data_IF_402747676554
#
_entry.id   IF_402747676554
#
_cell.length_a   1.000
_cell.length_b   1.000
_cell.length_c   1.000
_cell.angle_alpha   90.00
_cell.angle_beta   90.00
_cell.angle_gamma   90.00
#
_symmetry.space_group_name_H-M   'P 1'
#
loop_
_entity.id
_entity.type
_entity.pdbx_description
1 polymer ?
#
# COMPACT_ATOMS: atom_id res chain seq x y z
N UNK A 1 10.31 -32.15 -1.37
CA UNK A 1 11.44 -31.92 -2.21
C UNK A 1 11.60 -30.48 -1.68
N UNK A 2 12.89 -30.13 -1.02
CA UNK A 2 13.42 -28.87 -0.46
C UNK A 2 14.80 -28.45 -1.42
N UNK A 3 13.50 -27.06 -1.79
CA UNK A 3 15.20 -26.67 -2.51
C UNK A 3 15.31 -24.94 -2.05
N UNK A 4 16.98 -24.58 -2.06
CA UNK A 4 17.21 -23.42 -1.52
C UNK A 4 16.75 -22.12 -2.56
N UNK A 5 16.49 -20.99 -1.40
CA UNK A 5 15.45 -20.02 -2.24
C UNK A 5 16.33 -18.74 -1.30
N UNK A 6 16.86 -17.65 -2.64
CA UNK A 6 17.41 -16.56 -1.66
C UNK A 6 16.15 -15.37 -1.22
N UNK A 7 16.66 -15.23 -0.27
CA UNK A 7 15.03 -13.94 0.56
C UNK A 7 16.22 -12.55 0.51
N UNK A 8 15.02 -11.92 0.73
CA UNK A 8 15.94 -10.57 0.69
C UNK A 8 14.90 -9.93 2.15
N UNK A 9 15.72 -9.28 2.79
CA UNK A 9 15.07 -8.53 4.32
C UNK A 9 15.41 -6.96 4.51
N UNK A 10 13.97 -6.25 4.85
CA UNK A 10 13.98 -5.69 5.10
C UNK A 10 14.84 -5.23 6.57
N UNK A 11 15.56 -4.38 6.86
CA UNK A 11 16.21 -4.49 8.40
C UNK A 11 15.80 -2.83 8.95
N UNK A 12 15.34 -2.56 9.86
CA UNK A 12 14.85 -1.17 10.17
C UNK A 12 15.52 -1.36 11.83
N UNK A 13 16.35 0.36 11.66
CA UNK A 13 16.89 0.27 13.00
C UNK A 13 16.49 1.44 13.25
N UNK A 14 15.74 1.58 15.12
CA UNK A 14 15.28 2.91 15.61
C UNK A 14 17.19 3.55 16.19
N UNK A 15 17.27 4.90 15.93
CA UNK A 15 18.37 5.73 15.69
C UNK A 15 18.76 5.81 17.20
N UNK A 16 17.87 6.03 18.31
CA UNK A 16 17.60 6.26 19.91
C UNK A 16 18.14 4.97 20.31
N UNK A 17 17.32 4.45 20.36
CA UNK A 17 16.99 2.81 21.35
C UNK A 17 18.36 1.47 20.71
N UNK A 18 18.31 1.59 19.86
CA UNK A 18 19.54 0.51 18.85
C UNK A 18 18.05 -1.01 18.25
N UNK A 19 16.64 -0.58 18.78
CA UNK A 19 15.69 -1.57 18.78
C UNK A 19 15.84 -1.94 16.81
N UNK A 20 15.64 -2.97 16.37
CA UNK A 20 15.50 -3.47 14.78
C UNK A 20 14.67 -4.30 14.95
N UNK A 21 13.93 -3.93 13.85
CA UNK A 21 13.17 -5.21 12.77
C UNK A 21 13.85 -5.71 11.79
N UNK A 22 13.39 -6.74 11.65
CA UNK A 22 14.15 -7.69 10.04
C UNK A 22 12.70 -8.62 9.86
N UNK A 23 12.45 -7.78 8.52
CA UNK A 23 11.42 -8.44 7.63
C UNK A 23 11.89 -9.07 6.17
N UNK A 24 11.28 -10.43 6.53
CA UNK A 24 11.65 -11.12 5.27
C UNK A 24 10.73 -10.73 4.03
N UNK A 25 11.55 -10.80 2.75
CA UNK A 25 10.57 -10.12 1.78
C UNK A 25 10.69 -11.49 0.33
N UNK A 26 10.25 -11.82 -0.40
CA UNK A 26 9.89 -12.58 -1.76
C UNK A 26 10.70 -11.96 -2.96
N UNK A 27 10.29 -10.12 -2.63
CA UNK A 27 10.71 -9.87 -3.97
C UNK A 27 11.38 -7.94 -3.89
N UNK A 28 11.74 -7.43 -4.60
CA UNK A 28 11.89 -5.95 -3.81
C UNK A 28 11.21 -5.20 -4.71
N UNK A 29 9.93 -5.43 -4.80
CA UNK A 29 8.81 -4.77 -5.31
C UNK A 29 8.66 -3.54 -4.65
N UNK A 30 7.63 -2.43 -5.01
CA UNK A 30 7.08 -1.65 -4.13
C UNK A 30 6.15 -2.39 -3.54
N UNK A 31 5.37 -2.83 -3.73
CA UNK A 31 4.10 -4.05 -2.64
C UNK A 31 5.11 -4.31 -1.88
N UNK A 32 6.03 -4.96 -1.78
CA UNK A 32 6.86 -5.86 -1.17
C UNK A 32 7.63 -4.84 0.18
N UNK A 33 7.79 -3.93 -0.53
CA UNK A 33 8.57 -2.67 0.15
C UNK A 33 8.09 -1.73 1.08
N UNK A 34 6.11 -1.91 0.99
CA UNK A 34 5.59 -1.02 1.70
C UNK A 34 4.96 -1.96 3.08
N UNK A 35 4.59 -3.64 2.43
CA UNK A 35 4.20 -4.58 3.33
C UNK A 35 5.41 -4.63 4.39
N UNK A 36 6.85 -4.11 3.98
CA UNK A 36 7.74 -4.72 5.04
C UNK A 36 7.64 -4.12 6.07
N UNK A 37 7.63 -2.38 5.39
CA UNK A 37 7.55 -1.06 5.96
C UNK A 37 6.25 -1.55 7.24
N UNK A 38 5.25 -2.14 7.01
CA UNK A 38 4.25 -2.26 7.65
C UNK A 38 4.68 -2.87 8.50
N UNK A 39 5.01 -4.13 8.80
CA UNK A 39 5.28 -5.02 9.55
C UNK A 39 6.81 -4.47 10.20
N UNK A 40 6.91 -4.30 9.93
CA UNK A 40 8.16 -2.95 10.53
C UNK A 40 7.95 -2.30 12.11
N UNK A 41 7.03 -1.59 11.30
CA UNK A 41 6.48 -0.60 12.46
C UNK A 41 5.27 -1.27 13.62
N UNK A 42 4.85 -2.18 13.02
CA UNK A 42 4.26 -3.25 14.31
C UNK A 42 5.55 -3.73 15.25
N UNK A 43 6.20 -4.09 14.91
CA UNK A 43 7.17 -4.66 15.95
C UNK A 43 7.94 -3.72 16.63
N UNK A 44 7.89 -2.36 15.78
CA UNK A 44 8.81 -1.31 16.29
C UNK A 44 7.92 -0.71 17.39
N UNK A 45 6.33 -0.53 17.52
CA UNK A 45 5.32 -0.43 18.17
C UNK A 45 5.09 1.03 17.78
N UNK A 46 5.20 2.07 16.17
CA UNK A 46 5.01 2.93 16.12
C UNK A 46 5.82 3.27 15.05
N UNK A 47 5.99 4.46 14.41
CA UNK A 47 6.56 5.04 13.10
C UNK A 47 7.63 6.17 13.36
N UNK A 48 8.75 5.11 12.97
CA UNK A 48 9.67 6.89 13.24
C UNK A 48 9.51 7.75 12.85
N UNK A 49 9.56 9.11 13.48
CA UNK A 49 9.07 10.39 12.18
C UNK A 49 9.88 10.67 11.56
N UNK A 50 11.42 10.26 11.00
CA UNK A 50 12.06 10.03 9.36
C UNK A 50 12.48 8.59 9.58
N UNK A 51 12.06 8.30 8.70
CA UNK A 51 13.10 7.07 7.93
C UNK A 51 13.95 7.82 6.76
N UNK A 52 15.63 7.12 7.23
CA UNK A 52 16.22 7.09 6.35
C UNK A 52 16.64 5.93 5.09
N UNK A 53 16.35 5.71 4.09
CA UNK A 53 16.20 4.38 3.25
C UNK A 53 17.94 4.51 2.61
N UNK A 54 18.47 3.41 2.58
CA UNK A 54 19.86 3.15 1.57
C UNK A 54 18.72 3.89 -0.17
N UNK A 55 19.65 4.19 -0.72
CA UNK A 55 19.25 4.52 -2.06
C UNK A 55 18.73 2.70 -2.82
N UNK A 56 17.90 2.41 -2.80
CA UNK A 56 17.17 1.35 -3.04
C UNK A 56 16.22 2.02 -4.31
N UNK A 57 16.00 1.53 -5.35
CA UNK A 57 15.25 2.16 -6.58
C UNK A 57 13.69 1.93 -6.17
N UNK A 58 13.48 1.39 -5.09
CA UNK A 58 11.89 1.32 -4.71
C UNK A 58 11.65 2.43 -3.78
N UNK A 59 12.70 3.37 -3.15
CA UNK A 59 12.59 4.01 -2.30
C UNK A 59 12.74 5.36 -2.87
N UNK A 60 14.12 5.48 -3.96
CA UNK A 60 14.53 6.89 -4.68
C UNK A 60 14.30 6.39 -6.34
N UNK A 61 13.72 7.20 -6.66
CA UNK A 61 13.57 7.44 -8.29
C UNK A 61 14.87 7.62 -9.25
N UNK A 62 15.75 9.06 -8.43
CA UNK A 62 16.43 9.41 -9.06
C UNK A 62 17.37 10.41 -8.02
N UNK A 63 18.68 10.21 -8.41
CA UNK A 63 19.30 11.02 -7.09
C UNK A 63 19.63 10.51 -5.64
N UNK A 64 20.16 11.56 -4.58
CA UNK A 64 20.51 11.09 -3.31
C UNK A 64 20.57 12.32 -2.30
N UNK A 65 20.66 12.09 -1.08
CA UNK A 65 20.45 13.20 -0.17
C UNK A 65 19.37 13.82 -0.48
N UNK A 66 19.83 15.21 -0.03
CA UNK A 66 18.19 16.57 0.03
C UNK A 66 17.99 16.70 -1.52
N UNK A 67 18.85 16.39 -2.72
CA UNK A 67 18.42 16.36 -4.28
C UNK A 67 17.57 15.06 -4.53
N UNK A 68 17.49 13.64 -3.90
CA UNK A 68 16.81 13.05 -4.61
C UNK A 68 15.52 12.99 -4.73
N UNK A 69 14.93 12.17 -5.77
CA UNK A 69 13.54 12.27 -6.09
C UNK A 69 13.19 11.25 -5.71
N UNK A 70 11.86 11.03 -4.54
CA UNK A 70 11.64 10.02 -3.98
C UNK A 70 10.66 9.13 -5.27
N UNK A 71 10.20 7.86 -5.21
CA UNK A 71 9.53 7.09 -5.90
C UNK A 71 8.37 7.26 -5.41
N UNK A 72 7.10 7.77 -6.15
CA UNK A 72 5.82 8.65 -6.16
C UNK A 72 5.18 8.03 -5.29
N UNK A 73 4.77 6.49 -5.25
CA UNK A 73 4.01 5.10 -4.50
C UNK A 73 4.76 5.54 -2.57
N UNK A 74 6.25 5.42 -2.80
CA UNK A 74 6.86 5.85 -1.19
C UNK A 74 6.85 7.19 -0.35
N UNK A 75 6.65 7.56 -1.66
CA UNK A 75 6.09 9.19 -0.58
C UNK A 75 5.12 9.42 -0.34
N UNK A 76 4.10 8.60 -1.46
CA UNK A 76 2.23 8.93 -1.42
C UNK A 76 2.44 7.86 0.24
N UNK A 77 2.69 6.93 0.57
CA UNK A 77 2.89 5.57 1.57
C UNK A 77 3.25 6.78 2.82
N UNK A 78 4.95 7.70 2.45
CA UNK A 78 4.85 8.39 3.88
C UNK A 78 4.39 9.29 3.87
N UNK A 79 3.91 10.02 3.32
CA UNK A 79 2.75 11.42 3.58
C UNK A 79 1.36 10.56 4.35
N UNK A 80 0.87 9.55 4.53
CA UNK A 80 -0.13 8.96 4.64
C UNK A 80 -0.25 8.53 6.19
N UNK A 81 1.08 7.98 5.92
CA UNK A 81 1.63 7.26 7.83
C UNK A 81 2.52 9.17 8.57
N UNK A 82 2.55 10.08 7.95
CA UNK A 82 3.16 11.21 8.48
C UNK A 82 4.14 11.32 8.85
N UNK A 83 5.58 10.05 8.45
CA UNK A 83 6.30 9.94 8.54
C UNK A 83 7.01 11.15 7.37
N UNK A 84 8.74 11.33 7.66
CA UNK A 84 9.68 11.99 6.82
C UNK A 84 10.62 11.16 5.86
N UNK A 85 10.64 10.95 4.67
CA UNK A 85 11.73 10.38 4.40
C UNK A 85 12.81 11.21 3.56
N UNK A 86 13.93 10.75 4.45
CA UNK A 86 15.28 11.12 4.37
C UNK A 86 16.41 10.83 3.47
N UNK A 87 16.53 10.32 2.16
CA UNK A 87 17.69 9.71 1.70
C UNK A 87 19.26 9.90 1.66
N UNK A 88 19.77 8.67 1.79
CA UNK A 88 20.99 8.54 2.63
C UNK A 88 21.67 9.48 1.45
N UNK A 89 22.92 10.50 1.45
CA UNK A 89 23.77 11.03 0.85
C UNK A 89 25.08 10.09 0.03
N UNK A 90 25.16 10.29 -1.24
CA UNK A 90 26.12 9.28 -1.63
C UNK A 90 27.28 9.30 -1.31
N UNK A 91 28.18 8.50 -0.74
CA UNK A 91 29.49 8.58 -0.64
C UNK A 91 29.41 9.04 0.95
N UNK A 92 28.64 9.08 1.79
CA UNK A 92 28.89 9.36 3.24
C UNK A 92 28.60 8.45 3.98
N UNK A 93 30.00 7.98 4.35
CA UNK A 93 30.71 6.72 5.08
C UNK A 93 29.59 7.12 6.90
N UNK A 94 29.41 8.23 7.52
CA UNK A 94 28.82 8.65 8.44
C UNK A 94 27.29 8.22 8.46
N UNK A 95 26.48 8.44 7.69
CA UNK A 95 25.40 7.71 7.18
C UNK A 95 24.63 6.75 7.07
N UNK A 96 26.01 5.80 6.81
CA UNK A 96 25.12 4.35 6.16
C UNK A 96 25.90 3.47 7.77
N UNK A 97 26.99 3.78 8.20
CA UNK A 97 27.42 2.93 9.45
C UNK A 97 26.64 2.64 10.38
N UNK A 98 26.15 2.73 10.60
CA UNK A 98 24.86 2.32 11.51
C UNK A 98 24.27 1.38 11.06
N UNK A 99 23.62 1.52 9.37
CA UNK A 99 22.88 0.77 9.07
C UNK A 99 23.31 -0.24 8.50
N UNK A 100 24.97 -0.34 8.00
CA UNK A 100 25.74 -1.54 7.32
C UNK A 100 26.33 -2.25 8.37
N UNK A 101 26.86 -1.96 9.73
CA UNK A 101 27.35 -2.60 11.03
C UNK A 101 26.01 -3.22 11.19
N UNK A 102 24.72 -2.76 11.40
CA UNK A 102 23.31 -3.68 11.69
C UNK A 102 23.01 -4.52 11.39
N UNK A 103 23.14 -4.12 9.61
CA UNK A 103 22.91 -5.23 8.16
C UNK A 103 24.20 -6.72 8.72
N UNK A 104 25.27 -6.37 8.93
CA UNK A 104 26.33 -7.45 9.32
C UNK A 104 26.07 -8.51 10.40
N UNK A 105 25.88 -7.02 11.57
CA UNK A 105 25.54 -7.98 12.52
C UNK A 105 24.75 -8.95 12.02
N UNK A 106 23.26 -8.72 11.74
CA UNK A 106 21.99 -9.58 11.26
C UNK A 106 22.47 -10.82 10.96
N UNK A 107 23.12 -10.52 9.66
CA UNK A 107 23.39 -11.53 8.77
C UNK A 107 24.25 -12.80 9.67
N UNK A 108 24.78 -12.55 10.31
CA UNK A 108 25.91 -12.95 11.38
C UNK A 108 24.95 -14.13 12.51
N UNK A 109 24.21 -13.17 13.18
CA UNK A 109 23.46 -13.84 14.32
C UNK A 109 21.96 -14.65 13.89
N UNK A 110 21.29 -14.30 12.50
CA UNK A 110 20.43 -14.60 11.87
C UNK A 110 21.38 -16.39 10.84
N UNK A 111 22.78 -16.33 10.57
CA UNK A 111 23.64 -17.75 9.56
C UNK A 111 22.52 -18.40 10.45
N UNK A 112 22.89 -19.46 11.59
CA UNK A 112 22.17 -20.88 12.26
C UNK A 112 20.63 -21.08 11.56
N UNK A 113 19.40 -19.83 10.70
CA UNK A 113 18.23 -20.26 9.97
C UNK A 113 18.84 -20.71 8.51
N UNK A 114 19.84 -20.56 8.31
CA UNK A 114 20.41 -20.94 6.83
C UNK A 114 20.16 -22.76 6.97
N UNK A 115 19.95 -23.45 7.79
CA UNK A 115 20.63 -24.77 7.63
C UNK A 115 18.99 -25.20 8.64
N UNK A 116 18.40 -24.43 8.62
CA UNK A 116 16.56 -24.51 9.04
C UNK A 116 15.72 -25.01 7.82
N UNK A 117 15.21 -25.92 7.34
CA UNK A 117 13.84 -26.12 6.64
C UNK A 117 12.37 -25.28 6.89
N UNK A 118 12.22 -24.18 6.66
CA UNK A 118 11.03 -23.41 6.65
C UNK A 118 9.94 -23.69 5.70
N UNK A 119 8.61 -24.41 5.64
CA UNK A 119 7.55 -24.32 5.01
C UNK A 119 7.10 -23.49 4.57
N UNK A 120 6.50 -22.26 5.45
CA UNK A 120 6.59 -20.84 5.50
C UNK A 120 7.23 -20.00 5.62
N UNK A 121 7.04 -18.40 4.79
CA UNK A 121 7.66 -17.43 5.61
C UNK A 121 7.17 -16.88 6.47
N UNK A 122 5.95 -17.23 6.98
CA UNK A 122 5.70 -16.57 8.84
C UNK A 122 6.48 -17.51 9.34
N UNK A 123 6.79 -18.91 9.16
CA UNK A 123 7.68 -19.64 10.21
C UNK A 123 8.86 -19.14 10.52
N UNK A 124 10.11 -18.48 9.40
CA UNK A 124 11.24 -18.24 9.21
C UNK A 124 10.99 -16.81 9.73
N UNK A 125 9.81 -16.07 9.54
CA UNK A 125 9.69 -14.59 10.62
C UNK A 125 9.30 -14.88 11.76
N UNK A 126 8.78 -15.96 12.21
CA UNK A 126 8.19 -15.81 13.90
C UNK A 126 9.77 -16.69 14.53
N UNK A 127 10.28 -17.49 13.63
CA UNK A 127 11.95 -17.43 14.32
C UNK A 127 12.95 -16.53 14.38
N UNK A 128 12.89 -15.90 13.44
CA UNK A 128 13.25 -14.59 13.16
C UNK A 128 12.88 -13.65 14.26
N UNK A 129 11.92 -13.45 14.76
CA UNK A 129 11.42 -12.26 15.98
C UNK A 129 11.96 -12.81 17.19
N UNK A 130 11.93 -14.33 17.47
CA UNK A 130 12.27 -15.08 18.72
C UNK A 130 13.87 -14.88 18.90
N UNK A 131 14.76 -14.89 17.83
CA UNK A 131 15.76 -14.28 17.44
C UNK A 131 16.76 -13.09 18.20
N UNK A 132 15.36 -11.99 17.00
CA UNK A 132 15.41 -10.63 17.43
C UNK A 132 15.40 -10.17 19.09
N UNK A 133 14.28 -10.95 19.49
CA UNK A 133 13.68 -10.41 21.06
C UNK A 133 15.00 -10.78 21.90
N UNK A 134 15.43 -12.49 21.82
CA UNK A 134 16.11 -12.76 22.33
C UNK A 134 17.73 -12.12 22.38
N UNK A 135 18.03 -10.98 21.49
CA UNK A 135 19.85 -10.44 21.14
C UNK A 135 19.38 -9.35 22.23
N UNK A 136 17.72 -8.31 21.66
CA UNK A 136 17.88 -7.00 22.30
C UNK A 136 17.87 -6.86 24.14
N UNK A 137 17.25 -8.15 23.83
CA UNK A 137 17.85 -8.03 26.43
C UNK A 137 18.96 -8.25 26.26
N UNK A 138 20.07 -8.81 25.47
CA UNK A 138 21.24 -9.06 26.28
C UNK A 138 22.18 -8.24 25.11
N UNK A 139 21.82 -6.82 24.47
CA UNK A 139 22.67 -6.19 23.97
C UNK A 139 22.56 -4.65 25.02
N UNK A 140 23.67 -4.29 24.98
CA UNK A 140 23.78 -3.01 25.48
C UNK A 140 23.26 -1.50 24.41
N UNK A 141 22.35 -0.75 24.50
CA UNK A 141 22.25 0.62 23.95
C UNK A 141 23.40 1.25 24.56
N UNK A 142 24.45 1.83 23.60
CA UNK A 142 25.35 2.79 23.41
C UNK A 142 24.97 3.90 23.65
N UNK A 143 23.78 4.22 23.77
CA UNK A 143 23.60 5.72 24.16
C UNK A 143 23.05 5.99 25.74
N UNK A 144 22.12 4.91 25.69
CA UNK A 144 21.36 5.15 27.16
C UNK A 144 22.17 4.10 28.15
N UNK A 145 23.37 3.26 28.05
CA UNK A 145 23.57 2.47 29.07
C UNK A 145 22.84 1.38 29.35
N UNK A 146 21.64 0.72 29.08
CA UNK A 146 20.71 0.12 29.63
C UNK A 146 20.42 -0.87 28.34
N UNK A 147 20.17 -2.13 28.31
CA UNK A 147 19.71 -2.72 27.45
C UNK A 147 18.83 -2.14 26.22
N UNK A 148 18.85 -2.58 24.86
CA UNK A 148 18.29 -2.29 23.88
C UNK A 148 16.61 -2.21 24.02
N UNK A 149 15.96 -3.43 24.56
CA UNK A 149 14.74 -3.90 24.97
C UNK A 149 14.48 -2.93 25.81
N UNK A 150 15.12 -2.22 27.13
CA UNK A 150 15.04 -0.94 28.14
C UNK A 150 14.33 0.05 27.39
N UNK A 151 15.52 0.54 26.20
CA UNK A 151 15.81 2.15 25.88
C UNK A 151 14.60 1.70 25.00
N UNK A 152 14.14 0.66 24.32
CA UNK A 152 13.00 1.12 22.95
C UNK A 152 11.96 1.18 23.65
N UNK A 153 11.70 0.38 25.11
CA UNK A 153 10.29 0.49 25.53
C UNK A 153 10.09 1.98 25.95
N UNK A 154 11.15 2.89 26.84
CA UNK A 154 11.24 4.16 26.77
C UNK A 154 11.08 5.11 25.45
N UNK A 155 11.59 4.45 24.60
CA UNK A 155 11.19 5.15 22.88
C UNK A 155 10.23 5.42 22.26
N UNK A 156 9.57 4.29 23.32
CA UNK A 156 7.99 4.43 22.19
C UNK A 156 6.95 5.27 22.18
N UNK A 157 6.84 5.60 23.50
CA UNK A 157 6.48 7.16 23.44
C UNK A 157 6.69 8.01 22.61
N UNK A 158 8.16 8.62 21.98
CA UNK A 158 8.23 9.47 21.23
C UNK A 158 7.99 8.35 19.30
N UNK A 159 7.60 7.76 18.94
CA UNK A 159 7.32 7.28 17.64
C UNK A 159 5.29 8.21 17.57
N UNK A 160 5.56 7.72 15.89
CA UNK A 160 4.07 8.06 16.02
C UNK A 160 3.46 7.14 16.12
N UNK A 161 2.05 7.67 16.65
CA UNK A 161 1.29 6.01 17.05
C UNK A 161 1.00 5.34 16.07
N UNK A 162 0.54 4.11 15.90
CA UNK A 162 0.11 3.41 14.28
C UNK A 162 -1.36 3.80 14.54
N UNK A 163 -1.88 3.78 13.31
CA UNK A 163 -3.13 4.05 12.56
C UNK A 163 -4.16 2.58 13.14
N UNK A 164 -5.57 2.90 13.30
CA UNK A 164 -6.04 1.27 13.76
C UNK A 164 -5.69 0.25 12.62
N UNK A 165 -5.84 0.88 11.25
CA UNK A 165 -5.44 0.30 10.62
C UNK A 165 -4.23 0.85 9.02
N UNK A 166 -3.33 -0.04 9.58
CA UNK A 166 -2.01 0.40 8.19
C UNK A 166 -2.47 0.35 6.76
N UNK A 167 -1.42 1.50 5.71
CA UNK A 167 -2.12 1.70 4.41
C UNK A 167 -1.99 0.10 3.82
N UNK A 168 -2.71 -0.52 2.54
CA UNK A 168 -2.62 -1.37 2.08
C UNK A 168 -1.83 -1.48 1.51
N UNK A 169 -0.43 -2.05 1.07
CA UNK A 169 0.68 -2.40 0.52
C UNK A 169 -0.23 -2.41 -1.34
N UNK A 170 0.64 -1.36 -1.88
CA UNK A 170 0.42 -1.48 -3.20
C UNK A 170 1.49 -1.56 -4.45
N UNK A 171 1.36 -1.86 -5.83
CA UNK A 171 2.31 -1.84 -6.69
C UNK A 171 2.06 -0.85 -7.79
N UNK A 172 0.75 -0.39 -8.30
CA UNK A 172 0.47 0.98 -8.85
C UNK A 172 0.32 1.75 -8.54
N UNK A 173 0.46 2.77 -8.60
CA UNK A 173 -0.67 4.42 -8.21
C UNK A 173 -0.98 5.25 -9.18
N UNK A 174 -1.61 5.79 -9.41
CA UNK A 174 -2.11 6.59 -11.09
C UNK A 174 -2.97 7.72 -10.27
N UNK A 175 -2.82 9.09 -11.04
CA UNK A 175 -4.19 9.94 -10.46
C UNK A 175 -4.90 9.71 -11.89
N UNK A 176 -6.58 10.01 -11.45
CA UNK A 176 -7.38 9.61 -12.30
C UNK A 176 -8.55 11.01 -12.30
N UNK A 177 -8.85 11.48 -13.22
CA UNK A 177 -10.07 12.23 -13.33
C UNK A 177 -11.29 11.24 -13.39
N UNK A 178 -12.13 11.34 -12.21
CA UNK A 178 -13.37 11.15 -12.06
C UNK A 178 -14.64 11.79 -13.45
N UNK A 179 -14.84 10.22 -14.25
CA UNK A 179 -16.18 11.40 -15.41
C UNK A 179 -17.61 11.78 -14.57
N UNK A 180 -18.37 12.32 -15.62
CA UNK A 180 -19.56 13.06 -15.38
C UNK A 180 -20.27 11.90 -14.65
N UNK A 181 -20.58 10.37 -14.94
CA UNK A 181 -20.59 9.35 -14.66
C UNK A 181 -20.60 8.66 -13.40
N UNK A 182 -19.67 9.14 -12.47
CA UNK A 182 -18.45 9.37 -10.93
C UNK A 182 -18.07 8.07 -11.44
N UNK A 183 -17.38 7.60 -12.71
CA UNK A 183 -16.59 6.67 -13.05
C UNK A 183 -14.86 6.95 -13.07
N UNK A 184 -13.98 6.27 -12.79
CA UNK A 184 -12.72 5.92 -12.83
C UNK A 184 -12.10 4.97 -13.66
N UNK A 185 -11.31 5.03 -14.56
CA UNK A 185 -10.56 3.81 -14.90
C UNK A 185 -9.41 3.56 -14.60
N UNK A 186 -9.42 1.91 -14.21
CA UNK A 186 -7.94 1.58 -13.73
C UNK A 186 -7.92 -0.13 -14.55
N UNK A 187 -6.84 -0.27 -15.03
CA UNK A 187 -6.67 -1.69 -15.43
C UNK A 187 -7.70 -2.14 -16.25
N UNK A 188 -8.03 -1.47 -17.07
CA UNK A 188 -9.30 -1.85 -18.08
C UNK A 188 -10.74 -2.01 -17.82
N UNK A 189 -10.92 -1.33 -16.28
CA UNK A 189 -11.88 -1.42 -15.88
C UNK A 189 -12.77 0.06 -15.31
N UNK A 190 -14.04 0.04 -15.21
CA UNK A 190 -14.69 1.13 -14.48
C UNK A 190 -14.96 0.74 -13.01
N UNK A 191 -14.91 2.01 -11.99
CA UNK A 191 -14.86 1.98 -10.83
C UNK A 191 -16.03 2.95 -10.55
N UNK A 192 -16.84 2.99 -9.69
CA UNK A 192 -17.33 3.86 -9.16
C UNK A 192 -17.35 4.57 -8.14
N UNK A 193 -16.99 5.84 -8.01
CA UNK A 193 -16.89 6.87 -6.53
C UNK A 193 -17.69 7.26 -6.29
N UNK A 194 -17.88 8.26 -5.05
CA UNK A 194 -18.95 8.88 -4.95
C UNK A 194 -19.03 10.43 -5.74
N UNK A 195 -20.23 10.55 -5.68
CA UNK A 195 -20.75 11.42 -6.87
C UNK A 195 -20.42 12.80 -6.21
N UNK A 196 -19.71 13.06 -4.99
CA UNK A 196 -19.33 14.45 -4.35
C UNK A 196 -18.22 14.25 -5.20
N UNK A 197 -17.35 13.05 -5.53
CA UNK A 197 -16.10 13.53 -6.44
C UNK A 197 -16.14 13.56 -8.29
N UNK A 198 -17.19 13.55 -8.73
CA UNK A 198 -17.38 13.95 -9.99
C UNK A 198 -16.15 15.03 -10.53
N UNK A 199 -15.44 14.93 -11.56
CA UNK A 199 -14.81 15.51 -12.32
C UNK A 199 -13.56 16.03 -11.51
N UNK A 200 -13.30 15.80 -10.23
CA UNK A 200 -12.22 15.86 -9.67
C UNK A 200 -11.13 14.93 -9.91
N UNK A 201 -9.78 14.70 -9.85
CA UNK A 201 -8.78 13.89 -10.15
C UNK A 201 -8.40 13.45 -8.44
N UNK A 202 -8.75 12.37 -8.63
CA UNK A 202 -8.51 11.20 -7.30
C UNK A 202 -7.12 10.26 -7.51
N UNK A 203 -6.82 9.51 -6.45
CA UNK A 203 -5.64 8.89 -6.64
C UNK A 203 -6.05 7.26 -6.45
N UNK A 204 -5.80 6.71 -7.49
CA UNK A 204 -6.46 4.73 -7.75
C UNK A 204 -4.51 4.38 -7.33
N UNK A 205 -5.22 2.87 -6.34
CA UNK A 205 -3.75 2.09 -6.00
C UNK A 205 -4.17 0.98 -6.40
N UNK A 206 -3.67 -0.05 -7.20
CA UNK A 206 -3.30 -1.46 -7.40
C UNK A 206 -2.60 -1.85 -6.06
N UNK A 207 -3.48 -2.98 -5.61
CA UNK A 207 -2.90 -3.47 -4.45
C UNK A 207 -3.18 -4.84 -4.44
N UNK A 208 -2.53 -5.82 -3.67
CA UNK A 208 -2.54 -7.19 -3.78
C UNK A 208 -4.28 -8.00 -4.66
N UNK A 209 -5.18 -7.69 -3.94
CA UNK A 209 -6.03 -8.27 -4.08
C UNK A 209 -7.55 -6.64 -4.38
N UNK A 210 -7.18 -5.63 -3.98
CA UNK A 210 -7.87 -4.63 -4.30
C UNK A 210 -7.69 -3.61 -5.48
N UNK A 211 -8.86 -2.94 -5.47
CA UNK A 211 -8.30 -1.63 -5.95
C UNK A 211 -9.14 -0.56 -4.84
N UNK A 212 -7.82 0.71 -4.33
CA UNK A 212 -7.95 1.59 -3.37
C UNK A 212 -8.29 2.76 -4.28
N UNK A 213 -9.65 3.81 -4.24
CA UNK A 213 -9.45 4.97 -4.69
C UNK A 213 -9.45 5.93 -3.62
N UNK A 214 -8.71 7.35 -3.22
CA UNK A 214 -8.62 8.10 -2.79
C UNK A 214 -8.66 9.82 -3.21
N UNK A 215 -9.54 10.10 -2.49
CA UNK A 215 -9.25 11.71 -2.69
C UNK A 215 -7.92 12.46 -2.94
N UNK A 216 -7.87 13.82 -3.27
CA UNK A 216 -6.44 14.33 -2.64
C UNK A 216 -5.68 14.99 -2.00
N UNK A 217 -7.28 14.79 -0.89
CA UNK A 217 -6.55 15.10 0.31
C UNK A 217 -6.31 13.80 0.90
N UNK A 218 -6.33 12.98 0.12
CA UNK A 218 -5.63 11.31 1.41
C UNK A 218 -7.28 11.13 1.68
N UNK A 219 -8.11 11.33 1.86
CA UNK A 219 -9.54 10.82 2.40
C UNK A 219 -10.08 8.96 1.31
N UNK A 220 -10.25 7.96 2.00
CA UNK A 220 -10.46 7.10 1.57
C UNK A 220 -11.93 7.02 0.83
N UNK A 221 -12.33 7.26 -0.61
CA UNK A 221 -13.32 7.26 -1.21
C UNK A 221 -14.08 5.55 -1.23
N UNK A 222 -13.56 4.98 -2.11
CA UNK A 222 -13.77 3.42 -2.50
C UNK A 222 -12.65 2.57 -2.56
N UNK A 223 -13.13 1.19 -2.13
CA UNK A 223 -12.50 -0.14 -2.13
C UNK A 223 -13.26 -1.26 -3.19
N UNK A 224 -13.08 -1.66 -4.26
CA UNK A 224 -13.10 -3.03 -4.82
C UNK A 224 -11.81 -4.14 -5.41
N UNK A 225 -12.35 -4.85 -5.61
CA UNK A 225 -11.52 -5.93 -5.90
C UNK A 225 -10.87 -6.15 -6.80
N UNK A 226 -9.96 -6.21 -6.93
CA UNK A 226 -8.88 -6.36 -8.29
C UNK A 226 -8.85 -7.52 -9.44
N UNK A 227 -8.73 -7.20 -10.74
CA UNK A 227 -8.74 -8.54 -11.03
C UNK A 227 -9.96 -8.95 -11.44
N UNK A 228 -11.02 -8.69 -10.78
CA UNK A 228 -12.53 -9.38 -11.44
C UNK A 228 -13.00 -9.50 -12.46
N UNK A 229 -13.65 -10.35 -13.25
CA UNK A 229 -13.87 -10.52 -14.57
C UNK A 229 -15.38 -9.25 -15.10
N UNK A 230 -15.84 -8.66 -14.22
CA UNK A 230 -16.70 -7.48 -14.09
C UNK A 230 -15.93 -5.97 -14.75
N UNK A 231 -16.42 -5.49 -16.11
CA UNK A 231 -15.59 -4.65 -16.28
C UNK A 231 -16.43 -3.05 -15.44
N UNK A 232 -17.57 -3.20 -14.51
CA UNK A 232 -18.38 -2.12 -14.40
C UNK A 232 -18.06 -2.68 -13.06
N UNK A 233 -17.80 -1.59 -11.57
CA UNK A 233 -17.99 -1.90 -10.62
C UNK A 233 -18.60 -0.99 -9.88
N UNK A 234 -19.99 -0.62 -9.33
CA UNK A 234 -20.70 -0.25 -8.93
C UNK A 234 -20.99 -0.15 -7.46
N UNK A 235 -21.31 0.85 -6.35
CA UNK A 235 -21.47 0.90 -5.13
C UNK A 235 -22.77 1.68 -5.38
N UNK A 236 -23.87 1.71 -4.83
CA UNK A 236 -25.50 2.04 -4.97
C UNK A 236 -25.28 3.09 -3.62
N UNK A 237 -24.22 3.06 -2.55
CA UNK A 237 -23.99 3.99 -1.56
C UNK A 237 -23.28 5.36 -2.13
N UNK A 238 -22.85 5.30 -3.15
CA UNK A 238 -22.06 6.72 -3.81
C UNK A 238 -22.66 7.60 -4.47
N UNK A 239 -24.56 7.16 -4.64
CA UNK A 239 -25.05 8.12 -4.92
C UNK A 239 -25.89 8.83 -4.30
N UNK A 240 -25.52 8.26 -2.96
CA UNK A 240 -26.79 8.84 -1.76
C UNK A 240 -25.68 9.66 -0.71
N UNK A 241 -26.40 10.66 -0.08
CA UNK A 241 -25.90 12.04 0.71
C UNK A 241 -26.50 13.35 -0.29
N UNK A 242 -26.02 14.64 0.21
CA UNK A 242 -26.52 15.81 -0.23
C UNK A 242 -24.93 16.20 -1.01
N UNK A 243 -25.87 16.76 -2.12
CA UNK A 243 -24.82 17.68 -3.40
C UNK A 243 -24.09 18.90 -2.67
N UNK A 244 -23.12 19.25 -2.94
CA UNK A 244 -22.63 20.57 -3.44
C UNK A 244 -23.26 21.62 -4.10
N UNK A 245 -22.60 23.20 -4.04
CA UNK A 245 -22.82 24.06 -4.98
C UNK A 245 -22.46 23.48 -6.78
N UNK A 246 -21.35 22.52 -6.33
CA UNK A 246 -20.95 22.16 -7.57
C UNK A 246 -21.22 21.02 -8.22
N UNK A 247 -21.79 20.03 -7.64
CA UNK A 247 -22.24 18.09 -7.95
C UNK A 247 -23.46 18.46 -7.32
N UNK A 248 -24.41 18.33 -8.38
CA UNK A 248 -25.67 18.00 -8.23
C UNK A 248 -26.28 16.28 -7.67
N UNK A 249 -26.89 15.95 -6.64
CA UNK A 249 -27.11 14.32 -6.62
C UNK A 249 -27.69 13.47 -8.25
N UNK A 250 -27.37 12.39 -8.55
CA UNK A 250 -27.60 11.93 -9.35
C UNK A 250 -29.48 11.57 -9.38
N UNK A 251 -29.54 11.53 -10.39
CA UNK A 251 -31.36 11.74 -10.85
C UNK A 251 -31.79 9.85 -10.15
N UNK A 252 -33.16 9.77 -9.83
CA UNK A 252 -33.35 8.43 -9.64
C UNK A 252 -33.35 7.40 -10.80
N UNK A 253 -33.48 7.85 -12.07
CA UNK A 253 -33.61 7.50 -13.32
C UNK A 253 -32.22 6.94 -13.64
N UNK A 254 -31.32 7.54 -13.18
CA UNK A 254 -30.03 7.61 -13.55
C UNK A 254 -29.29 5.93 -12.76
N UNK A 255 -29.82 6.00 -11.81
CA UNK A 255 -29.56 4.71 -10.76
C UNK A 255 -31.21 3.81 -11.14
N UNK A 256 -31.63 4.00 -11.73
CA UNK A 256 -32.91 2.71 -12.21
C UNK A 256 -31.82 2.33 -13.21
N UNK A 257 -31.46 2.59 -14.18
CA UNK A 257 -30.46 2.76 -15.17
C UNK A 257 -29.61 1.67 -15.09
N UNK A 258 -28.65 2.51 -13.68
CA UNK A 258 -27.42 1.50 -13.48
C UNK A 258 -27.76 0.49 -13.15
N UNK A 259 -29.13 0.14 -11.67
CA UNK A 259 -29.21 -1.36 -11.43
C UNK A 259 -29.79 -2.19 -12.72
N UNK A 260 -30.30 -1.83 -13.31
CA UNK A 260 -30.76 -2.63 -14.84
C UNK A 260 -30.18 -3.32 -15.45
N UNK A 261 -28.73 -2.25 -15.52
CA UNK A 261 -27.55 -2.95 -16.37
C UNK A 261 -27.11 -4.09 -15.61
N UNK A 262 -26.71 -4.04 -13.86
CA UNK A 262 -25.96 -5.18 -13.15
C UNK A 262 -27.15 -6.45 -12.51
N UNK A 263 -28.12 -6.03 -13.19
CA UNK A 263 -29.51 -7.22 -12.47
C UNK A 263 -29.51 -7.89 -13.89
N UNK A 264 -29.50 -7.67 -14.65
CA UNK A 264 -29.78 -8.76 -16.30
C UNK A 264 -28.75 -8.50 -17.45
N UNK A 265 -28.26 -9.86 -17.71
CA UNK A 265 -27.70 -10.66 -18.59
C UNK A 265 -28.80 -9.87 -19.98
N UNK A 266 -28.55 -8.89 -20.39
CA UNK A 266 -29.17 -8.59 -21.63
C UNK A 266 -28.96 -9.58 -22.69
N UNK A 267 -29.93 -10.77 -22.25
CA UNK A 267 -30.21 -11.78 -24.20
C UNK A 267 -30.84 -10.27 -25.18
N UNK A 268 -29.95 -9.84 -26.29
CA UNK A 268 -30.26 -9.27 -27.08
C UNK A 268 -31.46 -9.75 -27.73
N UNK A 269 -32.74 -9.79 -27.35
CA UNK A 269 -33.70 -10.65 -27.56
C UNK A 269 -33.51 -9.95 -29.97
N UNK A 270 -33.24 -10.78 -30.66
CA UNK A 270 -33.23 -10.55 -31.95
C UNK A 270 -34.81 -10.38 -32.36
N UNK A 271 -35.23 -9.10 -32.52
CA UNK A 271 -36.46 -9.22 -33.28
C UNK A 271 -36.19 -9.44 -34.60
N UNK A 272 -37.31 -10.17 -35.56
CA UNK A 272 -37.38 -10.71 -36.69
C UNK A 272 -37.47 -9.84 -37.47
N UNK A 273 -37.30 -9.52 -38.68
CA UNK A 273 -37.47 -8.71 -39.53
C UNK A 273 -38.57 -8.40 -40.24
N UNK A 274 -39.17 -9.33 -39.89
CA UNK A 274 -40.94 -9.36 -40.24
C UNK A 274 -41.32 -8.64 -39.09
N UNK A 275 -41.50 -8.02 -37.93
CA UNK A 275 -41.88 -7.38 -36.96
C UNK A 275 -41.90 -5.67 -37.49
N UNK A 276 -40.57 -5.79 -38.21
CA UNK A 276 -40.16 -4.52 -38.85
C UNK A 276 -41.15 -3.89 -39.91
N UNK A 277 -41.61 -4.64 -40.96
CA UNK A 277 -41.84 -5.03 -42.30
C UNK A 277 -43.38 -5.05 -41.68
N UNK A 278 -43.89 -5.02 -41.05
CA UNK A 278 -45.46 -5.43 -40.26
C UNK A 278 -46.04 -3.45 -39.84
N UNK A 279 -44.64 -3.40 -39.42
CA UNK A 279 -44.74 -1.35 -38.83
C UNK A 279 -44.70 -0.94 -39.82
N UNK A 280 -44.37 -1.01 -40.78
CA UNK A 280 -43.83 -0.11 -42.06
C UNK A 280 -45.17 -0.25 -43.02
N UNK A 281 -45.79 -1.92 -42.66
CA UNK A 281 -47.04 -1.38 -43.40
C UNK A 281 -48.55 -0.79 -42.70
N UNK A 282 -48.13 -0.85 -41.60
CA UNK A 282 -49.41 0.19 -40.69
C UNK A 282 -49.34 1.26 -40.93
N UNK A 283 -47.70 2.08 -41.34
CA UNK A 283 -47.63 3.48 -41.06
C UNK A 283 -47.60 4.26 -42.64
N UNK A 284 -48.37 3.04 -43.72
CA UNK A 284 -48.01 3.41 -45.05
C UNK A 284 -49.89 3.03 -45.58
#
# INVERSE_FOLDING_TARGET
>A
LGGRTTLDALVVTLSHSRMFAVIWALSRSLLWWLEAHNRAFERLGGIPWTVRPDNVRTAVAWGAGPWARLQEGYASYARQLGFIVDPCRVRTASDKGKVERRGRDVRAFLGALKDVCFLRLEDLQAATDERVRARVQRLICPVTGRSILASWEAEQAALLALPATLPEPFDVQVNRTVTDDCLVSFEGRQYEVPFTSMRRTVQVRGCAGTVEIYGVDGQHLARYPRGTACRLLLDQRHAEGEGDDRVRRPTPLGRVGQAIVLERSWEVARRPIDDYLELVRRLA
#
